data_IF_341638916364
#
_entry.id   IF_341638916364
#
_cell.length_a   1.000
_cell.length_b   1.000
_cell.length_c   1.000
_cell.angle_alpha   90.00
_cell.angle_beta   90.00
_cell.angle_gamma   90.00
#
_symmetry.space_group_name_H-M   'P 1'
#
loop_
_entity.id
_entity.type
_entity.pdbx_description
1 polymer ?
#
# COMPACT_ATOMS: atom_id res chain seq x y z
N UNK A 1 4.63 -48.81 58.13
CA UNK A 1 5.21 -47.25 57.90
C UNK A 1 5.56 -46.89 56.27
N UNK A 2 5.61 -47.91 55.51
CA UNK A 2 6.65 -47.78 54.45
C UNK A 2 4.84 -47.97 53.15
N UNK A 3 4.29 -47.85 53.62
CA UNK A 3 2.93 -48.50 52.54
C UNK A 3 2.47 -47.00 52.59
N UNK A 4 2.38 -46.25 53.55
CA UNK A 4 2.02 -44.64 53.38
C UNK A 4 2.58 -43.50 52.36
N UNK A 5 3.65 -43.79 52.47
CA UNK A 5 5.09 -43.09 51.96
C UNK A 5 4.55 -42.92 50.48
N UNK A 6 4.37 -43.97 49.67
CA UNK A 6 4.28 -44.39 47.91
C UNK A 6 2.83 -43.34 47.44
N UNK A 7 1.42 -43.74 48.67
CA UNK A 7 0.46 -42.74 48.35
C UNK A 7 0.81 -41.46 47.74
N UNK A 8 1.37 -40.69 49.05
CA UNK A 8 1.19 -39.47 48.44
C UNK A 8 2.47 -39.11 47.83
N UNK A 9 3.38 -39.75 47.13
CA UNK A 9 4.06 -39.26 46.13
C UNK A 9 3.62 -39.86 44.73
N UNK A 10 2.89 -40.10 44.55
CA UNK A 10 1.63 -40.83 43.19
C UNK A 10 0.68 -39.16 43.16
N UNK A 11 0.04 -38.69 44.04
CA UNK A 11 -0.60 -38.05 43.74
C UNK A 11 -0.12 -36.27 43.59
N UNK A 12 0.89 -36.25 43.72
CA UNK A 12 2.19 -35.16 43.46
C UNK A 12 2.16 -34.65 42.00
N UNK A 13 2.34 -36.09 41.06
CA UNK A 13 2.30 -36.43 39.75
C UNK A 13 1.73 -36.01 38.89
N UNK A 14 0.29 -35.86 38.88
CA UNK A 14 -0.69 -35.81 38.56
C UNK A 14 -1.05 -34.46 38.02
N UNK A 15 -0.54 -33.24 38.88
CA UNK A 15 -0.97 -32.06 38.45
C UNK A 15 -0.22 -30.66 37.67
N UNK A 16 0.89 -31.81 37.04
CA UNK A 16 1.67 -31.27 36.17
C UNK A 16 1.20 -31.12 35.02
N UNK A 17 0.89 -31.44 34.50
CA UNK A 17 -0.06 -31.79 33.04
C UNK A 17 -0.88 -31.15 31.99
N UNK A 18 -1.71 -29.88 33.15
CA UNK A 18 -2.80 -29.37 32.70
C UNK A 18 -2.32 -27.46 32.57
N UNK A 19 -1.36 -27.25 32.70
CA UNK A 19 -1.26 -25.52 32.92
C UNK A 19 -1.10 -25.03 31.92
N UNK A 20 0.02 -25.16 30.72
CA UNK A 20 0.40 -24.78 29.47
C UNK A 20 -0.54 -24.47 28.87
N UNK A 21 -1.55 -25.23 28.12
CA UNK A 21 -2.63 -24.88 26.68
C UNK A 21 -3.31 -23.68 27.76
N UNK A 22 -3.54 -23.56 28.73
CA UNK A 22 -5.00 -22.33 29.28
C UNK A 22 -3.89 -20.57 29.08
N UNK A 23 -2.76 -20.86 29.64
CA UNK A 23 -1.72 -19.47 29.38
C UNK A 23 -1.49 -19.19 28.08
N UNK A 24 -1.32 -19.85 27.34
CA UNK A 24 -1.14 -19.91 25.85
C UNK A 24 -2.43 -19.60 25.06
N UNK A 25 -3.23 -19.54 25.50
CA UNK A 25 -4.74 -19.35 24.81
C UNK A 25 -5.45 -17.90 25.53
N UNK A 26 -5.29 -17.84 26.91
CA UNK A 26 -5.11 -16.55 27.61
C UNK A 26 -4.20 -15.33 26.38
N UNK A 27 -2.96 -15.70 26.57
CA UNK A 27 -1.99 -15.06 25.88
C UNK A 27 -2.06 -14.34 24.48
N UNK A 28 -2.69 -15.44 23.70
CA UNK A 28 -3.01 -14.99 22.23
C UNK A 28 -4.37 -13.95 22.32
N UNK A 29 -5.63 -14.51 23.09
CA UNK A 29 -6.49 -13.50 23.32
C UNK A 29 -6.19 -12.02 23.74
N UNK A 30 -4.57 -11.70 24.31
CA UNK A 30 -4.73 -10.37 24.67
C UNK A 30 -3.79 -10.11 23.95
N UNK A 31 -3.18 -10.69 22.87
CA UNK A 31 -1.50 -9.71 21.63
C UNK A 31 -2.68 -8.33 21.10
N UNK A 32 -2.63 -7.45 20.90
CA UNK A 32 -2.50 -6.61 20.27
C UNK A 32 -2.79 -6.60 18.75
N UNK A 33 -3.84 -6.61 17.48
CA UNK A 33 -3.26 -6.71 16.21
C UNK A 33 -2.17 -6.09 15.85
N UNK A 34 -1.18 -7.19 15.08
CA UNK A 34 -0.56 -6.40 14.93
C UNK A 34 -0.59 -5.31 13.72
N UNK A 35 0.00 -3.88 13.58
CA UNK A 35 -0.27 -2.88 13.37
C UNK A 35 1.35 -2.44 12.45
N UNK A 36 1.00 -1.82 11.26
CA UNK A 36 2.55 -2.03 10.00
C UNK A 36 1.96 -0.24 10.02
N UNK A 37 2.64 0.53 10.54
CA UNK A 37 2.65 2.03 10.94
C UNK A 37 2.87 2.65 9.69
N UNK A 38 2.24 3.83 9.18
CA UNK A 38 2.88 5.09 8.12
C UNK A 38 3.84 4.97 7.76
N UNK A 39 4.44 5.38 6.83
CA UNK A 39 5.67 5.21 6.08
C UNK A 39 6.40 6.85 6.44
N UNK A 40 5.02 7.80 6.40
CA UNK A 40 5.18 9.35 6.29
C UNK A 40 3.43 9.65 7.45
N UNK A 41 3.78 10.40 7.98
CA UNK A 41 2.30 11.21 8.20
C UNK A 41 2.31 12.16 7.83
N UNK A 42 1.00 11.89 6.85
CA UNK A 42 0.77 13.20 5.90
C UNK A 42 0.02 13.93 6.25
N UNK A 43 0.37 15.13 5.84
CA UNK A 43 -0.18 16.71 6.42
C UNK A 43 -1.92 16.33 6.03
N UNK A 44 -2.83 16.64 6.44
CA UNK A 44 -4.11 17.03 5.89
C UNK A 44 -3.75 18.39 5.06
N UNK A 45 -3.77 18.16 4.21
CA UNK A 45 -3.68 19.59 3.43
C UNK A 45 -3.91 19.20 1.85
N UNK A 46 -4.67 20.29 0.91
CA UNK A 46 -5.16 20.31 -0.67
C UNK A 46 -3.54 19.25 -1.02
N UNK A 47 -4.25 18.11 -1.82
CA UNK A 47 -3.31 17.04 -2.22
C UNK A 47 -3.93 16.71 -3.31
N UNK A 48 -2.95 16.06 -4.15
CA UNK A 48 -2.78 15.65 -5.76
C UNK A 48 -1.93 14.18 -5.66
N UNK A 49 -2.67 13.02 -5.97
CA UNK A 49 -1.73 11.84 -6.56
C UNK A 49 -1.20 12.23 -8.11
N UNK A 50 -0.67 12.38 -8.22
CA UNK A 50 0.34 12.90 -9.51
C UNK A 50 1.03 11.56 -10.49
N UNK A 51 0.74 11.02 -11.17
CA UNK A 51 0.95 9.76 -11.60
C UNK A 51 1.89 10.05 -13.01
N UNK A 52 3.16 10.43 -12.77
CA UNK A 52 4.11 10.64 -13.77
C UNK A 52 5.29 9.09 -15.10
N UNK A 53 4.48 8.67 -16.06
CA UNK A 53 4.98 7.32 -16.78
C UNK A 53 5.71 8.52 -18.07
N UNK A 54 6.62 8.94 -18.06
CA UNK A 54 7.64 9.17 -19.00
C UNK A 54 7.99 8.17 -20.22
N UNK A 55 8.25 6.80 -19.25
CA UNK A 55 8.84 6.16 -20.11
C UNK A 55 7.93 5.47 -20.87
N UNK A 56 6.52 5.28 -20.44
CA UNK A 56 5.38 4.42 -21.04
C UNK A 56 5.24 3.22 -20.37
N UNK A 57 5.70 3.39 -19.41
CA UNK A 57 6.25 1.93 -18.73
C UNK A 57 4.75 1.32 -18.50
N UNK A 58 3.39 1.98 -18.20
CA UNK A 58 2.04 1.13 -17.77
C UNK A 58 1.42 1.44 -18.89
N UNK A 59 0.42 0.31 -19.24
CA UNK A 59 -0.28 0.43 -20.75
C UNK A 59 -1.39 -0.57 -20.44
N UNK A 60 -2.58 -0.21 -21.22
CA UNK A 60 -2.92 0.99 -21.77
C UNK A 60 -2.91 2.38 -20.69
N UNK A 61 -2.96 3.28 -21.51
CA UNK A 61 -3.02 4.75 -20.65
C UNK A 61 -3.95 4.70 -20.02
N UNK A 62 -4.98 4.84 -19.80
CA UNK A 62 -5.67 4.75 -18.67
C UNK A 62 -5.30 4.23 -17.17
N UNK A 63 -4.77 2.68 -17.63
CA UNK A 63 -4.10 2.04 -16.08
C UNK A 63 -3.89 3.26 -15.27
N UNK A 64 -2.58 4.23 -15.72
CA UNK A 64 -2.29 5.02 -14.95
C UNK A 64 -2.85 6.14 -13.98
N UNK A 65 -3.83 6.56 -14.73
CA UNK A 65 -5.35 7.10 -14.32
C UNK A 65 -6.11 6.46 -12.90
N UNK A 66 -6.06 5.07 -13.75
CA UNK A 66 -6.80 4.21 -12.49
C UNK A 66 -6.25 4.08 -11.20
N UNK A 67 -4.77 3.59 -10.96
CA UNK A 67 -4.11 3.77 -10.24
C UNK A 67 -3.97 4.99 -9.13
N UNK A 68 -3.86 6.89 -9.68
CA UNK A 68 -3.63 7.02 -9.10
C UNK A 68 -5.37 7.38 -8.83
N UNK A 69 -6.29 7.29 -9.26
CA UNK A 69 -7.61 7.83 -8.38
C UNK A 69 -8.15 6.19 -7.57
N UNK A 70 -7.66 5.04 -7.95
CA UNK A 70 -7.65 4.23 -6.70
C UNK A 70 -6.56 4.75 -5.23
N UNK A 71 -5.48 5.31 -5.03
CA UNK A 71 -4.66 5.64 -4.52
C UNK A 71 -5.48 6.66 -3.57
N UNK A 72 -6.30 8.02 -4.42
CA UNK A 72 -6.82 9.02 -3.88
C UNK A 72 -7.93 8.33 -3.44
N UNK A 73 -8.95 7.54 -3.39
CA UNK A 73 -10.20 7.06 -2.88
C UNK A 73 -9.40 6.39 -1.43
N UNK A 74 -8.63 5.28 -1.32
CA UNK A 74 -8.00 4.69 -0.41
C UNK A 74 -7.28 6.38 0.73
N UNK A 75 -6.71 6.81 0.03
CA UNK A 75 -6.56 8.07 1.14
C UNK A 75 -7.76 8.95 1.66
N UNK A 76 -8.54 9.18 0.74
CA UNK A 76 -9.45 9.90 1.61
C UNK A 76 -10.37 8.91 2.35
N UNK A 77 -10.10 7.29 2.15
CA UNK A 77 -11.26 6.37 3.25
C UNK A 77 -10.32 6.41 4.57
N UNK A 78 -9.11 6.27 4.26
CA UNK A 78 -8.06 5.84 5.49
C UNK A 78 -7.29 6.50 5.66
N UNK A 79 -6.92 7.29 5.35
CA UNK A 79 -6.10 8.48 6.30
C UNK A 79 -6.55 9.79 6.10
N UNK A 80 -8.08 10.21 6.23
CA UNK A 80 -9.14 10.97 6.81
C UNK A 80 -8.54 11.91 5.64
N UNK A 81 -7.90 11.91 4.01
CA UNK A 81 -7.65 13.11 3.50
C UNK A 81 -8.97 14.18 2.86
N UNK A 82 -9.55 14.63 3.76
CA UNK A 82 -10.45 15.53 3.15
C UNK A 82 -10.30 16.38 1.84
N UNK A 83 -9.61 16.89 1.30
CA UNK A 83 -8.63 18.17 0.22
C UNK A 83 -8.04 17.14 -0.71
N UNK A 84 -8.87 16.08 -1.13
CA UNK A 84 -7.60 15.85 -2.61
C UNK A 84 -8.12 16.09 -3.93
N UNK A 85 -7.43 16.86 -4.84
CA UNK A 85 -7.70 16.97 -6.02
C UNK A 85 -7.49 16.02 -6.65
N UNK A 86 -8.19 15.75 -7.80
CA UNK A 86 -8.22 14.42 -9.10
C UNK A 86 -7.21 14.53 -9.74
N UNK A 87 -6.74 13.54 -9.46
CA UNK A 87 -5.21 12.86 -10.67
C UNK A 87 -5.45 13.66 -11.73
N UNK A 88 -6.71 13.34 -12.72
CA UNK A 88 -6.67 13.95 -13.95
C UNK A 88 -6.44 15.70 -14.34
N UNK A 89 -6.55 16.56 -13.35
CA UNK A 89 -6.48 17.62 -13.22
C UNK A 89 -5.01 18.18 -13.27
N UNK A 90 -4.09 16.93 -12.52
CA UNK A 90 -2.76 16.95 -12.09
C UNK A 90 -2.30 16.90 -13.71
N UNK A 91 -2.64 15.95 -14.44
CA UNK A 91 -2.29 15.25 -15.47
C UNK A 91 -2.32 16.28 -16.78
N UNK A 92 -3.96 16.83 -16.74
CA UNK A 92 -4.09 18.33 -17.42
C UNK A 92 -3.41 19.19 -17.42
N UNK A 93 -3.32 19.58 -16.29
CA UNK A 93 -2.03 21.11 -16.81
C UNK A 93 -0.56 20.77 -16.20
N UNK A 94 -0.03 19.69 -16.29
CA UNK A 94 1.20 19.06 -16.57
C UNK A 94 0.91 19.05 -17.98
N UNK A 95 0.58 18.48 -18.65
CA UNK A 95 0.43 18.08 -20.56
C UNK A 95 0.61 19.92 -21.24
N UNK A 96 -0.26 20.64 -19.97
CA UNK A 96 -0.79 21.99 -21.17
C UNK A 96 0.52 22.98 -20.34
N UNK A 97 1.35 22.62 -19.59
CA UNK A 97 2.46 23.49 -18.86
C UNK A 97 3.89 22.80 -19.54
N UNK A 98 3.75 22.40 -20.09
CA UNK A 98 5.24 20.86 -20.99
C UNK A 98 5.25 21.64 -21.77
N UNK A 99 6.44 21.88 -22.19
CA UNK A 99 7.02 22.36 -23.49
C UNK A 99 7.67 21.20 -23.92
N UNK A 100 7.73 21.18 -25.78
CA UNK A 100 8.50 20.67 -26.89
C UNK A 100 9.79 19.83 -25.77
N UNK A 101 10.42 20.70 -25.03
CA UNK A 101 11.74 20.27 -24.74
C UNK A 101 11.91 20.30 -23.31
N UNK A 102 11.07 21.06 -22.56
CA UNK A 102 11.36 21.26 -21.43
C UNK A 102 10.29 20.51 -20.45
N UNK A 103 10.19 19.98 -19.30
CA UNK A 103 8.77 19.53 -18.83
C UNK A 103 8.29 20.15 -17.41
N UNK A 104 7.29 20.29 -17.32
CA UNK A 104 6.90 21.58 -16.16
C UNK A 104 7.75 20.53 -14.78
N UNK A 105 7.71 21.14 -13.59
CA UNK A 105 8.08 21.15 -12.68
C UNK A 105 7.25 20.52 -11.41
N UNK A 106 7.22 19.74 -11.05
CA UNK A 106 6.05 18.91 -10.02
C UNK A 106 5.12 20.00 -9.33
N UNK A 107 6.43 20.72 -8.47
CA UNK A 107 5.71 21.63 -7.76
C UNK A 107 4.70 22.99 -8.43
N UNK A 108 5.36 22.89 -9.61
CA UNK A 108 4.62 24.43 -10.67
C UNK A 108 3.42 23.70 -10.88
N UNK A 109 3.07 22.33 -11.19
CA UNK A 109 1.83 21.51 -11.32
C UNK A 109 0.71 21.83 -10.40
N UNK A 110 1.37 21.39 -9.05
CA UNK A 110 1.13 21.40 -8.11
C UNK A 110 0.19 23.09 -8.23
N UNK A 111 1.15 23.61 -7.92
CA UNK A 111 0.87 25.04 -7.91
C UNK A 111 -0.75 25.92 -8.71
N UNK A 112 -0.37 25.48 -9.71
CA UNK A 112 -1.04 25.43 -10.63
C UNK A 112 -2.57 25.10 -10.63
N UNK A 113 -2.57 24.01 -10.10
CA UNK A 113 -4.03 23.07 -9.65
C UNK A 113 -4.24 23.55 -7.87
N UNK A 114 -4.05 24.45 -7.46
CA UNK A 114 -3.98 25.06 -6.15
C UNK A 114 -4.19 24.17 -4.93
N UNK A 115 -2.66 22.95 -5.01
CA UNK A 115 -2.81 22.14 -4.01
C UNK A 115 -1.61 22.29 -3.06
N UNK A 116 -1.30 22.56 -2.00
CA UNK A 116 0.05 22.71 -1.14
C UNK A 116 0.96 21.19 -1.23
N UNK A 117 0.55 20.01 -1.64
CA UNK A 117 1.29 19.31 -1.88
C UNK A 117 1.08 18.03 -2.79
N UNK A 118 2.24 17.22 -3.40
CA UNK A 118 1.95 16.39 -4.22
C UNK A 118 2.29 15.39 -3.81
N UNK A 119 1.74 13.75 -3.64
CA UNK A 119 2.28 12.62 -4.32
C UNK A 119 2.61 12.31 -5.19
N UNK A 120 3.82 12.00 -5.51
CA UNK A 120 4.36 11.90 -7.50
C UNK A 120 4.57 10.30 -7.24
N UNK A 121 4.37 9.88 -8.09
CA UNK A 121 4.13 8.15 -8.12
C UNK A 121 4.96 8.05 -9.97
N UNK A 122 6.22 7.10 -9.24
CA UNK A 122 7.04 7.30 -10.94
C UNK A 122 6.92 5.77 -11.09
N UNK A 123 6.61 4.79 -12.19
CA UNK A 123 6.72 3.57 -12.52
C UNK A 123 7.56 3.14 -13.01
N UNK A 124 8.33 2.15 -12.24
CA UNK A 124 9.57 1.44 -12.67
C UNK A 124 9.39 -0.02 -13.55
N UNK A 125 7.96 -0.46 -13.14
CA UNK A 125 7.71 -1.85 -13.73
C UNK A 125 5.88 -1.91 -13.88
N UNK A 126 5.79 -2.31 -14.85
CA UNK A 126 4.11 -3.09 -15.04
C UNK A 126 4.42 -4.07 -15.84
N UNK A 127 4.28 -5.35 -15.37
CA UNK A 127 4.38 -6.91 -15.95
C UNK A 127 3.10 -7.29 -15.96
N UNK A 128 2.29 -7.24 -17.22
CA UNK A 128 1.54 -8.98 -17.22
C UNK A 128 1.87 -10.38 -17.43
N UNK A 129 1.83 -11.28 -17.55
CA UNK A 129 2.96 -12.57 -18.57
C UNK A 129 1.71 -12.45 -19.49
N UNK A 130 2.53 -12.62 -20.56
CA UNK A 130 1.30 -12.70 -21.94
C UNK A 130 0.14 -14.30 -21.46
N UNK A 131 1.16 -15.56 -20.75
CA UNK A 131 0.52 -16.79 -20.47
C UNK A 131 0.24 -16.41 -18.90
N UNK A 132 -0.85 -16.51 -18.52
CA UNK A 132 -1.44 -16.81 -17.12
C UNK A 132 -1.25 -17.40 -16.39
N UNK A 133 -0.76 -17.46 -14.87
CA UNK A 133 0.43 -18.83 -14.60
C UNK A 133 1.69 -18.85 -14.63
N UNK A 134 2.11 -18.20 -15.67
CA UNK A 134 3.58 -18.77 -15.82
C UNK A 134 4.35 -18.23 -14.88
N UNK A 135 4.46 -16.44 -14.54
CA UNK A 135 4.97 -15.80 -13.83
C UNK A 135 3.87 -15.18 -13.29
N UNK A 136 4.18 -14.61 -11.80
CA UNK A 136 3.13 -13.24 -11.18
C UNK A 136 3.18 -12.05 -12.04
N UNK A 137 1.62 -11.62 -12.07
CA UNK A 137 1.64 -10.33 -12.51
C UNK A 137 2.31 -8.99 -11.31
N UNK A 138 2.85 -8.08 -11.77
CA UNK A 138 3.83 -7.18 -10.83
C UNK A 138 3.71 -5.98 -11.11
N UNK A 139 4.24 -5.09 -10.25
CA UNK A 139 4.00 -3.32 -10.44
C UNK A 139 5.61 -3.03 -9.35
N UNK A 140 6.08 -2.24 -9.60
CA UNK A 140 6.88 -1.53 -8.99
C UNK A 140 6.89 0.10 -9.38
N UNK A 141 6.87 0.87 -8.08
CA UNK A 141 7.22 2.59 -8.18
C UNK A 141 7.90 3.00 -7.58
N UNK A 142 8.43 4.39 -7.81
CA UNK A 142 8.89 5.11 -6.99
C UNK A 142 7.98 6.11 -6.25
N UNK A 143 7.58 6.45 -4.83
CA UNK A 143 6.92 7.33 -4.42
C UNK A 143 7.37 8.65 -3.63
N UNK A 144 7.29 9.79 -3.94
CA UNK A 144 7.76 10.88 -3.00
C UNK A 144 6.56 11.88 -2.43
N UNK A 145 6.87 12.80 -1.99
CA UNK A 145 6.02 13.54 -1.27
C UNK A 145 6.46 15.13 -1.79
N UNK A 146 5.86 15.81 -2.36
CA UNK A 146 6.91 17.35 -3.02
C UNK A 146 5.89 18.25 -1.85
N UNK A 147 6.05 18.91 -1.16
CA UNK A 147 5.71 20.53 -0.18
C UNK A 147 5.73 21.44 -1.35
N UNK A 148 4.63 21.91 -2.47
CA UNK A 148 4.75 23.03 -3.85
C UNK A 148 5.06 24.29 -2.77
N UNK A 149 5.27 24.73 -1.82
CA UNK A 149 5.59 25.93 -2.03
C UNK A 149 7.04 26.24 -1.74
N UNK A 150 7.44 25.35 -0.97
CA UNK A 150 9.07 24.83 -1.28
C UNK A 150 9.61 24.74 -2.49
N UNK A 151 9.02 23.68 -3.07
CA UNK A 151 9.38 22.61 -4.54
C UNK A 151 10.56 21.75 -3.76
N UNK A 152 10.47 21.44 -2.23
CA UNK A 152 11.33 20.29 -2.01
C UNK A 152 10.23 19.20 -1.24
N UNK A 153 11.48 18.00 -1.74
CA UNK A 153 10.36 16.55 -1.28
C UNK A 153 11.09 16.60 0.20
N UNK A 154 9.90 16.11 0.94
CA UNK A 154 9.54 16.05 2.10
C UNK A 154 9.20 14.43 2.45
N UNK A 155 9.26 13.46 1.56
CA UNK A 155 9.07 12.31 1.62
C UNK A 155 9.73 11.51 0.35
N UNK A 156 10.66 10.33 0.52
CA UNK A 156 11.56 9.85 1.89
C UNK A 156 12.59 10.95 1.85
N UNK A 157 12.72 11.64 3.28
CA UNK A 157 14.00 12.42 3.62
C UNK A 157 15.32 11.94 3.06
N UNK A 158 15.84 10.29 3.35
CA UNK A 158 16.80 10.18 3.12
C UNK A 158 17.15 9.30 1.69
N UNK A 159 15.99 8.93 1.10
CA UNK A 159 16.46 7.85 -0.22
C UNK A 159 15.80 8.96 -1.54
N UNK A 160 16.39 9.65 -1.84
CA UNK A 160 16.58 10.43 -2.87
C UNK A 160 16.00 9.90 -4.22
N UNK A 161 15.97 8.49 -4.28
CA UNK A 161 15.58 8.22 -5.76
C UNK A 161 13.68 8.06 -5.23
N UNK A 162 13.52 8.05 -4.13
CA UNK A 162 11.90 7.78 -3.36
C UNK A 162 11.81 6.22 -2.82
N UNK A 163 10.84 6.66 -2.35
CA UNK A 163 10.32 5.10 -1.67
C UNK A 163 10.31 3.79 -2.48
N UNK A 164 11.05 2.80 -2.16
CA UNK A 164 10.02 2.02 -3.52
C UNK A 164 8.81 1.01 -2.71
N UNK A 165 7.98 0.70 -3.82
CA UNK A 165 6.98 -0.04 -3.71
C UNK A 165 6.50 -0.98 -4.46
N UNK A 166 6.42 -2.39 -4.31
CA UNK A 166 6.04 -3.70 -5.13
C UNK A 166 4.69 -4.01 -4.41
N UNK A 167 4.23 -4.60 -6.00
CA UNK A 167 2.50 -5.42 -5.48
C UNK A 167 2.98 -6.26 -7.00
N UNK A 168 2.72 -7.63 -6.63
CA UNK A 168 1.97 -8.66 -7.22
C UNK A 168 0.71 -9.41 -7.04
N UNK A 169 0.32 -10.40 -7.87
CA UNK A 169 -1.00 -11.16 -7.76
C UNK A 169 -0.49 -12.22 -7.50
N UNK A 170 -0.34 -13.39 -6.70
CA UNK A 170 0.05 -14.51 -6.37
C UNK A 170 -0.44 -15.07 -7.75
N UNK A 171 0.50 -16.44 -8.23
CA UNK A 171 -0.15 -17.12 -9.45
C UNK A 171 -1.55 -17.90 -9.24
N UNK A 172 -2.09 -18.40 -8.29
CA UNK A 172 -3.17 -19.27 -8.40
C UNK A 172 -4.28 -18.18 -8.41
N UNK A 173 -3.99 -17.36 -7.65
CA UNK A 173 -5.20 -15.70 -8.02
C UNK A 173 -5.12 -15.59 -9.23
N UNK A 174 -3.67 -15.29 -9.65
CA UNK A 174 -4.16 -14.57 -11.46
C UNK A 174 -4.47 -15.05 -11.96
N UNK A 175 -4.69 -16.75 -11.87
CA UNK A 175 -5.71 -17.59 -12.61
C UNK A 175 -6.96 -17.97 -12.49
N UNK A 176 -7.80 -17.43 -11.35
CA UNK A 176 -8.82 -17.22 -10.88
C UNK A 176 -9.39 -15.51 -11.85
N UNK A 177 -8.61 -15.26 -11.67
CA UNK A 177 -8.63 -13.61 -12.19
C UNK A 177 -9.23 -13.82 -13.23
N UNK A 178 -7.89 -14.24 -14.28
CA UNK A 178 -8.00 -14.53 -15.34
C UNK A 178 -9.41 -14.79 -16.14
N UNK A 179 -10.16 -15.70 -15.47
CA UNK A 179 -11.36 -16.40 -15.77
C UNK A 179 -12.34 -15.26 -16.17
N UNK A 180 -12.13 -14.01 -15.63
CA UNK A 180 -12.99 -12.88 -15.83
C UNK A 180 -12.51 -12.22 -17.17
N UNK A 181 -11.56 -12.43 -17.75
CA UNK A 181 -11.36 -12.09 -19.13
C UNK A 181 -9.51 -10.99 -19.19
N UNK A 182 -8.95 -11.15 -19.87
CA UNK A 182 -6.99 -10.35 -19.67
C UNK A 182 -7.22 -9.00 -19.24
N UNK A 183 -8.16 -8.05 -19.09
CA UNK A 183 -8.30 -7.00 -18.69
C UNK A 183 -8.47 -6.72 -17.47
N UNK A 184 -8.86 -8.38 -16.74
CA UNK A 184 -9.33 -8.05 -15.30
C UNK A 184 -8.19 -7.72 -14.24
N UNK A 185 -7.37 -9.18 -14.84
CA UNK A 185 -5.81 -9.03 -13.98
C UNK A 185 -5.09 -7.49 -14.00
N UNK A 186 -5.05 -7.05 -15.46
CA UNK A 186 -4.56 -5.62 -14.88
C UNK A 186 -5.88 -4.53 -14.20
N UNK A 187 -6.53 -4.03 -13.82
CA UNK A 187 -7.62 -3.89 -13.54
C UNK A 187 -7.09 -4.10 -11.68
N UNK A 188 -6.89 -5.72 -11.26
CA UNK A 188 -6.70 -6.06 -10.32
C UNK A 188 -5.41 -5.38 -9.88
N UNK A 189 -4.54 -5.91 -10.81
CA UNK A 189 -2.82 -5.26 -10.24
C UNK A 189 -3.11 -3.33 -10.31
N UNK A 190 -3.93 -2.60 -11.19
CA UNK A 190 -3.85 -1.09 -11.05
C UNK A 190 -4.59 -1.20 -9.79
N UNK A 191 -5.97 -1.57 -8.99
CA UNK A 191 -6.51 -1.81 -7.63
C UNK A 191 -5.69 -1.55 -6.62
N UNK A 192 -4.79 -2.97 -6.50
CA UNK A 192 -3.55 -3.05 -5.75
C UNK A 192 -2.65 -2.68 -5.67
N UNK A 193 -2.46 -1.46 -6.85
CA UNK A 193 -0.99 -0.29 -6.98
C UNK A 193 -1.76 0.62 -6.33
N UNK A 194 -2.45 0.89 -6.07
CA UNK A 194 -2.99 2.17 -5.54
C UNK A 194 -3.43 2.35 -4.41
N UNK A 195 -4.06 1.00 -4.15
CA UNK A 195 -3.86 0.51 -2.67
C UNK A 195 -2.43 1.02 -1.92
N UNK A 196 -1.57 -0.03 -2.25
CA UNK A 196 -0.44 -0.38 -1.87
C UNK A 196 0.25 1.40 -1.80
N UNK A 197 0.16 2.51 -2.68
CA UNK A 197 0.59 3.83 -2.67
C UNK A 197 0.50 4.55 -1.47
N UNK A 198 -1.10 4.25 -1.08
CA UNK A 198 -2.06 4.95 -0.52
C UNK A 198 -1.42 4.17 0.79
N UNK A 199 -1.22 3.07 1.45
CA UNK A 199 -0.86 2.42 2.18
C UNK A 199 0.69 3.04 2.91
N UNK A 200 1.61 3.95 2.40
CA UNK A 200 2.53 4.68 2.63
C UNK A 200 2.10 5.83 4.01
N UNK A 201 0.75 6.24 3.82
CA UNK A 201 0.33 7.31 4.64
C UNK A 201 -0.35 7.10 5.68
N UNK A 202 -0.73 5.67 6.01
CA UNK A 202 -2.14 5.68 6.89
C UNK A 202 -1.23 4.06 8.18
N UNK A 203 -1.61 3.84 9.27
CA UNK A 203 -1.44 3.01 9.90
C UNK A 203 -2.42 1.48 9.54
N UNK A 204 -1.63 0.66 9.10
CA UNK A 204 -2.45 -1.14 8.52
C UNK A 204 -2.49 -2.01 10.05
N UNK A 205 -3.61 -2.23 9.81
CA UNK A 205 -4.18 -3.47 11.12
C UNK A 205 -4.24 -4.57 10.17
N UNK A 206 -3.76 -5.48 11.18
CA UNK A 206 -4.18 -7.36 10.78
C UNK A 206 -4.48 -7.80 11.57
N UNK A 207 -5.59 -8.35 11.41
CA UNK A 207 -5.83 -9.82 12.12
C UNK A 207 -5.11 -10.43 12.74
N UNK A 208 -5.06 -11.22 13.94
CA UNK A 208 -4.17 -12.13 14.22
C UNK A 208 -3.83 -13.65 13.19
N UNK A 209 -4.77 -13.51 12.16
CA UNK A 209 -4.62 -14.37 11.18
C UNK A 209 -4.00 -14.18 10.02
N UNK A 210 -3.56 -12.76 9.82
CA UNK A 210 -2.28 -11.91 8.68
C UNK A 210 -3.54 -11.66 8.06
N UNK A 211 -4.80 -11.35 8.20
CA UNK A 211 -5.51 -10.52 7.21
C UNK A 211 -5.26 -9.17 7.63
N UNK A 212 -5.37 -8.49 6.54
CA UNK A 212 -5.59 -6.93 6.29
C UNK A 212 -7.27 -6.85 6.99
N UNK A 213 -6.85 -5.70 8.38
CA UNK A 213 -8.90 -5.29 8.49
C UNK A 213 -8.93 -3.96 7.72
N UNK A 214 -9.77 -4.19 6.97
CA UNK A 214 -10.08 -3.22 6.13
C UNK A 214 -11.29 -2.47 7.62
N UNK A 215 -10.65 -0.64 6.85
CA UNK A 215 -11.01 -0.45 8.20
C UNK A 215 -12.41 -0.20 9.25
N UNK A 216 -12.07 -0.27 10.43
CA UNK A 216 -13.67 0.44 11.22
C UNK A 216 -13.47 1.84 11.53
#
# INVERSE_FOLDING_TARGET
MARVACLVIAAAGLSQLGGCNIAQAVATLTRPDPVEKAKYDLPDLPTVVMFDDYYSVVTPVRIRRDIAEEATIVLMERADMDDMVSPLDAIRMAKKMDKSVERAAIHEVGKAIGVDQVIYVEPLRFLIPAIVGTSEPMAAFRVKVIDVKTGKRVFPADEKSGWSVQVSIPRAESQRIASSGPSAIRKELATRSGDAIASLFFDIKYSQHGNRLLGQ
#
